data_IF_357141577490
#
_entry.id   IF_357141577490
#
_cell.length_a   1.000
_cell.length_b   1.000
_cell.length_c   1.000
_cell.angle_alpha   90.00
_cell.angle_beta   90.00
_cell.angle_gamma   90.00
#
_symmetry.space_group_name_H-M   'P 1'
#
loop_
_entity.id
_entity.type
_entity.pdbx_description
1 polymer ?
#
# COMPACT_ATOMS: atom_id res chain seq x y z
N UNK A 1 5.08 3.29 19.79
CA UNK A 1 5.25 5.15 19.53
C UNK A 1 4.50 5.35 20.35
N UNK A 2 4.53 6.71 20.90
CA UNK A 2 3.78 7.23 21.49
C UNK A 2 2.98 8.63 20.64
N UNK A 3 2.26 9.49 20.74
CA UNK A 3 1.91 10.63 19.82
C UNK A 3 2.77 11.67 19.88
N UNK A 4 3.54 11.65 21.34
CA UNK A 4 4.47 12.72 21.02
C UNK A 4 5.48 12.17 20.68
N UNK A 5 5.94 11.31 20.44
CA UNK A 5 6.69 11.11 19.65
C UNK A 5 6.33 11.62 18.04
N UNK A 6 5.06 10.86 17.68
CA UNK A 6 4.65 11.00 16.32
C UNK A 6 4.74 12.64 16.18
N UNK A 7 4.00 13.04 16.99
CA UNK A 7 3.97 14.70 16.90
C UNK A 7 5.54 15.52 16.56
N UNK A 8 6.55 14.70 17.25
CA UNK A 8 7.96 14.78 17.22
C UNK A 8 8.63 14.91 16.21
N UNK A 9 8.01 13.69 14.99
CA UNK A 9 8.22 13.18 13.74
C UNK A 9 8.08 14.51 12.61
N UNK A 10 6.42 14.55 12.78
CA UNK A 10 6.07 16.00 12.09
C UNK A 10 6.16 16.64 12.03
N UNK A 11 6.67 17.29 13.54
CA UNK A 11 7.78 18.89 13.22
C UNK A 11 9.31 18.66 12.82
N UNK A 12 9.95 17.26 13.11
CA UNK A 12 11.04 17.15 12.21
C UNK A 12 11.67 17.04 11.41
N UNK A 13 10.26 16.48 10.39
CA UNK A 13 9.98 16.21 8.93
C UNK A 13 9.30 17.29 8.10
N UNK A 14 9.08 18.66 9.15
CA UNK A 14 8.61 19.37 8.38
C UNK A 14 6.96 19.16 7.92
N UNK A 15 6.50 18.08 8.20
CA UNK A 15 5.11 17.24 7.38
C UNK A 15 3.52 18.67 7.29
N UNK A 16 3.70 18.60 6.19
CA UNK A 16 2.23 19.67 6.16
C UNK A 16 1.01 18.42 6.14
N UNK A 17 0.92 17.03 5.96
CA UNK A 17 0.00 16.65 5.88
C UNK A 17 0.16 15.65 6.16
N UNK A 18 -1.14 14.53 7.21
CA UNK A 18 -1.03 13.80 7.37
C UNK A 18 -2.33 12.31 6.73
N UNK A 19 -1.89 11.50 6.34
CA UNK A 19 -2.24 10.64 5.52
C UNK A 19 -2.73 9.26 6.36
N UNK A 20 -4.20 9.49 6.66
CA UNK A 20 -4.59 8.58 7.81
C UNK A 20 -5.03 7.00 6.38
N UNK A 21 -4.61 6.59 6.77
CA UNK A 21 -4.51 5.09 5.57
C UNK A 21 -5.53 3.56 6.00
N UNK A 22 -6.07 2.97 5.40
CA UNK A 22 -7.27 1.59 5.76
C UNK A 22 -6.85 0.73 4.61
N UNK A 23 -7.39 -0.67 5.02
CA UNK A 23 -7.28 -1.16 4.04
C UNK A 23 -8.78 -2.09 3.79
N UNK A 24 -9.24 -2.02 2.51
CA UNK A 24 -10.92 -2.23 2.19
C UNK A 24 -10.71 -3.77 2.57
N UNK A 25 -12.12 -4.83 2.77
CA UNK A 25 -12.57 -5.69 2.39
C UNK A 25 -11.52 -6.93 0.63
N UNK A 26 -11.36 -5.46 -0.29
CA UNK A 26 -10.73 -6.26 -1.40
C UNK A 26 -9.31 -6.09 -1.23
N UNK A 27 -9.27 -5.59 0.06
CA UNK A 27 -7.53 -5.41 -0.08
C UNK A 27 -6.96 -3.91 -0.36
N UNK A 28 -7.41 -3.43 -0.86
CA UNK A 28 -7.05 -2.26 -1.68
C UNK A 28 -6.97 -1.07 -0.36
N UNK A 29 -5.92 -0.56 -0.19
CA UNK A 29 -5.51 0.56 0.58
C UNK A 29 -6.09 1.92 0.13
N UNK A 30 -6.81 2.57 0.77
CA UNK A 30 -7.51 3.40 1.18
C UNK A 30 -7.42 4.98 2.11
N UNK A 31 -7.65 5.88 1.53
CA UNK A 31 -7.04 7.10 2.48
C UNK A 31 -7.68 8.27 2.59
N UNK A 32 -7.77 9.40 3.55
CA UNK A 32 -8.08 10.45 4.16
C UNK A 32 -6.50 11.44 4.56
N UNK A 33 -6.62 12.01 3.85
CA UNK A 33 -5.42 13.24 3.62
C UNK A 33 -6.03 14.42 4.42
N UNK A 34 -5.07 14.83 5.74
CA UNK A 34 -5.68 15.93 6.71
C UNK A 34 -4.38 17.14 7.41
N UNK A 35 -4.92 18.23 6.70
CA UNK A 35 -3.45 19.05 7.26
C UNK A 35 -3.26 18.83 8.56
N UNK A 36 -1.59 19.28 8.32
CA UNK A 36 -0.91 18.87 9.53
C UNK A 36 -0.96 19.08 10.95
N UNK A 37 -1.71 21.03 10.30
CA UNK A 37 -2.05 21.94 11.63
C UNK A 37 -3.58 21.07 12.43
N UNK A 38 -4.19 20.53 11.70
CA UNK A 38 -5.47 19.98 12.48
C UNK A 38 -5.10 18.63 13.26
N UNK A 39 -3.87 17.86 13.15
CA UNK A 39 -3.61 16.89 13.83
C UNK A 39 -3.17 16.61 15.14
N UNK A 40 -3.13 16.88 16.14
CA UNK A 40 -2.60 17.16 17.54
C UNK A 40 -2.58 15.24 17.86
N UNK A 41 -2.42 16.07 19.19
CA UNK A 41 -1.90 14.54 19.57
C UNK A 41 -3.29 13.58 20.40
N UNK A 42 -4.57 14.77 20.60
CA UNK A 42 -5.83 14.01 21.22
C UNK A 42 -6.27 13.48 19.79
N UNK A 43 -6.14 14.01 18.99
CA UNK A 43 -6.37 13.43 17.45
C UNK A 43 -6.15 11.97 16.90
N UNK A 44 -4.89 11.04 17.91
CA UNK A 44 -4.43 10.21 17.67
C UNK A 44 -4.79 9.41 18.45
N UNK A 45 -5.37 10.13 19.57
CA UNK A 45 -6.26 9.21 20.61
C UNK A 45 -7.44 8.64 20.11
N UNK A 46 -8.49 9.97 19.74
CA UNK A 46 -9.50 9.79 19.49
C UNK A 46 -10.13 9.14 17.88
N UNK A 47 -9.06 9.68 17.08
CA UNK A 47 -8.86 9.15 15.40
C UNK A 47 -9.82 9.98 14.42
N UNK A 48 -9.51 9.42 13.88
CA UNK A 48 -10.02 10.53 12.61
C UNK A 48 -11.51 10.17 11.92
N UNK A 49 -12.74 10.76 11.78
CA UNK A 49 -14.26 10.14 11.28
C UNK A 49 -13.92 10.34 9.85
N UNK A 50 -14.61 9.23 9.50
CA UNK A 50 -14.94 8.80 8.03
C UNK A 50 -16.64 8.88 7.90
N UNK A 51 -16.61 8.38 6.50
CA UNK A 51 -17.62 7.77 5.86
C UNK A 51 -17.46 6.16 5.52
N UNK A 52 -18.05 5.48 6.15
CA UNK A 52 -17.86 3.96 5.86
C UNK A 52 -19.18 3.81 4.55
N UNK A 53 -20.22 4.04 3.93
CA UNK A 53 -20.59 3.62 3.22
C UNK A 53 -20.47 4.06 1.98
N UNK A 54 -19.29 4.60 2.20
CA UNK A 54 -18.47 4.52 0.54
C UNK A 54 -17.37 3.46 0.01
N UNK A 55 -17.47 2.48 1.26
CA UNK A 55 -16.69 1.36 1.17
C UNK A 55 -17.68 0.58 0.75
N UNK A 56 -17.29 -0.25 -0.04
CA UNK A 56 -18.57 -1.26 -0.74
C UNK A 56 -18.43 -2.84 0.10
N UNK A 57 -19.42 -2.76 0.73
CA UNK A 57 -19.60 -4.19 1.36
C UNK A 57 -20.04 -3.74 2.88
N UNK A 58 -19.45 -2.29 3.41
CA UNK A 58 -19.37 -2.10 4.53
C UNK A 58 -20.75 -1.59 5.27
N UNK A 59 -20.61 -0.52 5.43
CA UNK A 59 -21.87 0.12 6.14
C UNK A 59 -23.15 0.83 5.34
N UNK A 60 -24.12 0.55 5.85
CA UNK A 60 -25.76 1.46 4.98
C UNK A 60 -25.44 2.78 4.72
N UNK A 61 -26.01 3.73 4.17
CA UNK A 61 -25.96 5.02 4.52
C UNK A 61 -26.97 5.24 6.01
N UNK A 62 -27.62 5.28 6.56
CA UNK A 62 -28.43 5.53 7.75
C UNK A 62 -27.78 5.56 9.01
N UNK A 63 -25.94 4.33 8.91
CA UNK A 63 -25.12 3.93 10.11
C UNK A 63 -23.79 4.14 9.49
N UNK A 64 -23.70 5.23 8.79
CA UNK A 64 -22.38 5.19 7.91
C UNK A 64 -21.22 5.84 8.64
N UNK A 65 -21.22 6.50 9.55
CA UNK A 65 -20.09 6.81 10.42
C UNK A 65 -19.41 6.13 11.24
N UNK A 66 -17.95 6.35 11.06
CA UNK A 66 -17.09 5.15 11.46
C UNK A 66 -15.73 5.93 11.84
N UNK A 67 -14.84 5.52 12.76
CA UNK A 67 -13.30 5.91 13.53
C UNK A 67 -12.27 5.35 12.43
N UNK A 68 -11.55 6.05 12.01
CA UNK A 68 -9.99 5.26 11.57
C UNK A 68 -9.10 5.96 13.02
N UNK A 69 -8.36 4.57 13.39
CA UNK A 69 -7.81 4.89 14.68
C UNK A 69 -6.34 4.55 14.61
N UNK A 70 -5.60 5.63 14.36
CA UNK A 70 -4.32 5.28 13.94
C UNK A 70 -3.28 4.45 14.85
N UNK A 71 -2.61 3.71 14.28
CA UNK A 71 -1.46 2.58 14.82
C UNK A 71 0.19 3.37 14.49
N UNK A 72 0.16 4.45 15.82
CA UNK A 72 1.42 5.00 16.05
C UNK A 72 2.49 3.98 15.80
N UNK A 73 2.88 2.48 15.44
CA UNK A 73 4.05 1.69 15.27
C UNK A 73 3.66 1.64 14.12
N UNK A 74 2.95 1.67 13.14
CA UNK A 74 2.59 2.13 11.67
C UNK A 74 3.27 3.62 11.14
N UNK A 75 3.18 4.32 11.26
CA UNK A 75 3.84 5.82 11.26
C UNK A 75 5.04 5.77 10.24
N UNK A 76 5.08 6.14 8.88
CA UNK A 76 6.22 6.37 7.92
C UNK A 76 6.00 7.62 6.91
N UNK A 77 7.17 8.32 6.13
CA UNK A 77 7.09 9.46 5.65
C UNK A 77 6.98 8.77 3.90
N UNK A 78 6.38 9.70 3.64
CA UNK A 78 5.50 9.24 2.04
C UNK A 78 6.89 9.83 1.24
N UNK A 79 7.59 9.11 0.56
CA UNK A 79 9.09 9.44 -0.72
C UNK A 79 8.33 9.40 -1.79
N UNK A 80 7.57 9.92 -1.70
CA UNK A 80 6.73 10.19 -3.07
C UNK A 80 5.52 11.73 -3.47
N UNK A 81 5.25 12.04 -2.65
CA UNK A 81 4.48 12.86 -2.10
C UNK A 81 5.34 14.40 -2.21
N UNK A 82 4.92 15.19 -3.10
CA UNK A 82 5.59 16.65 -3.81
C UNK A 82 5.75 17.42 -2.28
N UNK A 83 4.51 16.90 -1.14
CA UNK A 83 4.86 18.00 0.19
C UNK A 83 4.60 16.54 0.65
N UNK A 84 5.44 17.44 2.08
CA UNK A 84 6.11 16.34 3.19
C UNK A 84 4.92 15.90 3.78
N UNK A 85 4.20 14.54 3.66
CA UNK A 85 3.26 13.83 4.04
C UNK A 85 4.21 11.79 5.02
N UNK A 86 2.89 12.52 6.20
CA UNK A 86 3.09 11.30 7.14
C UNK A 86 1.77 10.56 6.77
N UNK A 87 2.20 8.88 6.12
CA UNK A 87 1.61 8.26 6.34
C UNK A 87 1.41 7.47 7.36
N UNK A 88 0.28 7.25 8.17
CA UNK A 88 -0.58 6.73 9.18
C UNK A 88 -1.76 5.70 8.91
N UNK A 89 -1.15 4.35 9.54
CA UNK A 89 -2.10 3.12 9.06
C UNK A 89 -3.23 3.05 10.36
N UNK A 90 -4.50 3.22 10.09
CA UNK A 90 -5.31 3.06 10.80
C UNK A 90 -6.05 1.52 11.06
N UNK A 91 -6.65 1.14 12.02
CA UNK A 91 -8.01 0.38 12.07
C UNK A 91 -9.20 1.10 12.15
N UNK A 92 -10.03 0.01 11.95
CA UNK A 92 -11.41 0.43 11.45
C UNK A 92 -12.23 0.07 13.06
N UNK A 93 -12.66 1.53 13.49
CA UNK A 93 -13.26 1.24 14.70
C UNK A 93 -15.33 2.01 14.72
N UNK A 94 -16.02 1.36 15.02
CA UNK A 94 -17.42 1.21 15.58
C UNK A 94 -17.80 2.47 16.30
N UNK A 95 -17.94 3.83 16.27
CA UNK A 95 -18.42 4.68 16.97
C UNK A 95 -19.06 4.00 18.12
N UNK A 96 -20.28 3.12 17.86
CA UNK A 96 -21.47 2.65 19.18
C UNK A 96 -20.60 2.03 20.26
N UNK A 97 -19.87 1.22 19.79
CA UNK A 97 -19.20 0.37 20.93
C UNK A 97 -17.53 0.33 21.04
N UNK A 98 -16.87 0.91 20.31
CA UNK A 98 -15.27 1.02 20.50
C UNK A 98 -14.42 0.54 19.99
N UNK A 99 -15.38 -0.76 19.39
CA UNK A 99 -14.52 -2.06 18.81
C UNK A 99 -13.89 -2.15 17.39
N UNK A 100 -12.88 -2.74 17.30
CA UNK A 100 -12.50 -2.96 15.29
C UNK A 100 -13.83 -3.61 14.70
N UNK A 101 -13.95 -3.39 13.66
CA UNK A 101 -14.97 -3.30 12.74
C UNK A 101 -14.80 -4.69 12.31
N UNK A 102 -16.04 -5.84 12.39
CA UNK A 102 -15.74 -7.36 12.04
C UNK A 102 -15.33 -7.74 10.41
N UNK A 103 -15.65 -6.19 9.54
CA UNK A 103 -15.23 -6.52 8.30
C UNK A 103 -13.66 -5.34 7.92
N UNK A 104 -13.38 -5.01 8.94
CA UNK A 104 -12.27 -4.56 8.72
C UNK A 104 -10.90 -5.72 8.54
N UNK A 105 -9.91 -5.77 7.52
CA UNK A 105 -9.09 -6.90 7.27
C UNK A 105 -8.17 -6.42 8.27
N UNK A 106 -7.57 -5.53 8.86
CA UNK A 106 -6.88 -5.44 10.00
C UNK A 106 -7.10 -5.68 11.50
N UNK A 107 -8.46 -5.31 11.74
CA UNK A 107 -8.63 -6.02 12.92
C UNK A 107 -9.35 -7.41 12.84
N UNK A 108 -9.44 -8.36 11.35
CA UNK A 108 -9.35 -9.66 11.37
C UNK A 108 -7.97 -10.07 12.09
N UNK A 109 -7.08 -9.56 11.42
CA UNK A 109 -5.74 -10.36 11.48
C UNK A 109 -5.47 -9.84 13.44
N UNK A 110 -5.94 -8.91 13.47
CA UNK A 110 -5.51 -8.67 14.82
C UNK A 110 -6.03 -9.87 15.96
N UNK A 111 -7.32 -9.94 15.81
CA UNK A 111 -8.18 -11.24 16.32
C UNK A 111 -7.56 -12.44 16.21
N UNK A 112 -7.28 -12.83 14.95
CA UNK A 112 -6.37 -14.10 14.63
C UNK A 112 -5.34 -14.30 15.39
N UNK A 113 -4.09 -13.16 15.66
CA UNK A 113 -3.43 -13.21 16.45
C UNK A 113 -3.66 -13.46 17.85
N UNK A 114 -5.05 -12.86 18.44
CA UNK A 114 -5.49 -12.82 20.08
C UNK A 114 -5.79 -14.21 20.39
N UNK A 115 -6.41 -14.54 19.25
CA UNK A 115 -6.99 -15.93 19.00
C UNK A 115 -6.26 -16.97 19.53
N UNK A 116 -4.78 -16.94 18.63
CA UNK A 116 -3.56 -18.08 18.43
C UNK A 116 -3.11 -18.30 19.98
N UNK A 117 -3.00 -16.59 20.67
CA UNK A 117 -2.11 -16.53 22.03
C UNK A 117 -3.16 -17.14 22.99
N UNK A 118 -4.30 -16.46 22.64
CA UNK A 118 -5.65 -17.43 24.21
C UNK A 118 -5.42 -18.74 23.82
N UNK A 119 -5.59 -19.37 22.94
CA UNK A 119 -5.47 -20.92 22.39
C UNK A 119 -4.17 -22.07 23.28
N UNK A 120 -3.05 -20.69 23.41
CA UNK A 120 -2.05 -21.34 24.18
C UNK A 120 -1.13 -21.96 23.21
N UNK A 121 -1.37 -22.29 21.63
CA UNK A 121 -1.17 -23.02 20.51
C UNK A 121 0.57 -22.17 20.53
N UNK A 122 0.64 -20.95 20.41
CA UNK A 122 1.89 -20.15 19.82
C UNK A 122 1.65 -18.60 20.17
N UNK A 123 2.78 -18.15 21.07
CA UNK A 123 2.79 -16.42 21.49
C UNK A 123 2.67 -15.56 20.29
N UNK A 124 3.83 -15.80 19.08
CA UNK A 124 3.92 -15.31 17.78
C UNK A 124 4.17 -16.05 16.70
N UNK A 125 3.31 -16.01 15.39
CA UNK A 125 2.84 -16.22 13.97
C UNK A 125 3.83 -15.44 13.31
N UNK A 126 5.34 -15.43 12.88
CA UNK A 126 5.96 -15.25 11.48
C UNK A 126 5.34 -15.35 10.33
N UNK A 127 5.14 -14.37 9.42
CA UNK A 127 5.05 -14.41 7.99
C UNK A 127 6.42 -13.55 7.46
N UNK A 128 6.61 -14.12 6.18
CA UNK A 128 7.53 -13.84 5.62
C UNK A 128 6.76 -14.12 3.74
N UNK A 129 6.80 -12.54 2.64
CA UNK A 129 5.94 -12.51 1.73
C UNK A 129 6.84 -12.75 0.66
N UNK A 130 6.85 -12.92 -0.29
CA UNK A 130 7.67 -12.26 -1.72
C UNK A 130 6.76 -12.19 -2.74
N UNK A 131 6.07 -11.07 -2.95
CA UNK A 131 4.87 -10.65 -3.91
C UNK A 131 6.21 -10.86 -5.11
N UNK A 132 5.89 -11.68 -6.16
CA UNK A 132 5.77 -11.26 -7.87
C UNK A 132 5.35 -10.12 -8.23
N UNK A 133 5.98 -9.67 -8.84
CA UNK A 133 5.29 -8.34 -9.55
C UNK A 133 5.90 -8.36 -10.85
N UNK A 134 4.74 -7.47 -12.14
CA UNK A 134 5.15 -6.73 -13.10
C UNK A 134 5.66 -5.38 -13.38
N UNK A 135 6.27 -5.09 -14.54
CA UNK A 135 6.49 -3.09 -14.65
C UNK A 135 6.49 -3.51 -16.26
N UNK A 136 5.22 -2.76 -16.70
CA UNK A 136 4.57 -3.03 -17.67
C UNK A 136 4.50 -1.00 -18.31
N UNK A 137 4.54 -0.91 -19.16
CA UNK A 137 4.92 0.36 -19.93
C UNK A 137 3.69 0.99 -20.38
N UNK A 138 2.83 0.20 -20.34
CA UNK A 138 1.35 0.20 -20.99
C UNK A 138 0.03 -0.85 -20.54
N UNK A 139 -1.08 -0.35 -20.00
CA UNK A 139 -2.00 -1.51 -19.94
C UNK A 139 -3.25 -0.90 -20.60
N UNK A 140 -4.00 -1.56 -21.36
CA UNK A 140 -5.46 -0.95 -22.04
C UNK A 140 -6.21 -2.48 -22.10
N UNK A 141 -7.65 -1.86 -21.48
CA UNK A 141 -8.49 -3.13 -21.36
C UNK A 141 -10.30 -2.01 -22.00
N UNK A 142 -10.94 -2.89 -22.51
CA UNK A 142 -12.56 -2.58 -22.97
C UNK A 142 -13.61 -3.68 -22.73
N UNK A 143 -14.26 -3.22 -22.15
CA UNK A 143 -15.11 -4.30 -21.13
C UNK A 143 -16.55 -3.52 -21.65
N UNK A 144 -17.06 -3.36 -22.86
CA UNK A 144 -18.61 -2.62 -23.58
C UNK A 144 -19.54 -3.88 -23.56
N UNK A 145 -20.33 -3.73 -24.20
CA UNK A 145 -21.86 -4.55 -24.81
C UNK A 145 -21.49 -5.52 -26.00
N UNK A 146 -20.54 -4.97 -26.69
CA UNK A 146 -20.38 -5.22 -27.93
C UNK A 146 -18.68 -6.04 -28.13
N UNK A 147 -17.36 -5.36 -27.07
CA UNK A 147 -16.65 -6.13 -26.91
C UNK A 147 -15.98 -6.20 -26.05
N UNK A 148 -14.78 -7.03 -25.35
CA UNK A 148 -14.01 -7.73 -24.23
C UNK A 148 -12.29 -7.61 -24.89
N UNK A 149 -11.64 -6.39 -24.78
CA UNK A 149 -10.45 -6.91 -24.94
C UNK A 149 -9.49 -6.55 -23.66
N UNK A 150 -8.38 -6.99 -23.54
CA UNK A 150 -6.89 -6.30 -22.88
C UNK A 150 -5.43 -6.33 -23.83
N UNK A 151 -4.78 -5.26 -23.36
CA UNK A 151 -3.38 -5.62 -24.07
C UNK A 151 -2.00 -4.97 -22.91
N UNK A 152 -1.27 -5.76 -22.88
CA UNK A 152 -0.27 -5.09 -22.29
C UNK A 152 1.30 -4.91 -23.36
N UNK A 153 1.81 -3.93 -22.68
CA UNK A 153 2.96 -3.77 -23.38
C UNK A 153 4.26 -3.24 -22.31
N UNK A 154 5.58 -3.96 -22.94
CA UNK A 154 6.54 -3.84 -21.92
C UNK A 154 7.59 -4.13 -23.53
N UNK A 155 8.33 -3.20 -23.42
CA UNK A 155 9.34 -3.03 -24.33
C UNK A 155 10.38 -4.30 -24.05
N UNK A 156 10.82 -5.20 -23.21
CA UNK A 156 11.58 -6.18 -23.13
C UNK A 156 10.26 -7.52 -23.15
N UNK A 157 9.25 -7.27 -23.61
CA UNK A 157 7.96 -8.42 -24.15
C UNK A 157 8.68 -9.13 -25.52
N UNK A 158 8.46 -10.82 -24.98
CA UNK A 158 8.90 -11.48 -26.20
C UNK A 158 8.00 -11.16 -27.59
N UNK A 159 6.64 -10.48 -27.53
CA UNK A 159 5.88 -10.60 -28.74
C UNK A 159 6.58 -9.26 -29.63
N UNK A 160 7.18 -7.99 -28.90
CA UNK A 160 7.85 -6.52 -29.70
C UNK A 160 8.69 -7.05 -30.19
N UNK A 161 9.88 -8.11 -30.41
CA UNK A 161 10.83 -8.48 -31.30
C UNK A 161 11.27 -7.76 -32.87
N UNK A 162 9.73 -7.20 -33.11
CA UNK A 162 9.40 -6.67 -34.71
C UNK A 162 9.29 -5.31 -34.04
N UNK A 163 8.63 -4.68 -33.38
CA UNK A 163 8.58 -3.73 -33.37
C UNK A 163 9.34 -2.62 -33.71
N UNK A 164 8.35 -1.08 -34.21
CA UNK A 164 9.58 -0.36 -34.13
C UNK A 164 9.37 0.53 -32.58
N UNK A 165 10.98 1.89 -32.07
CA UNK A 165 10.29 1.89 -31.13
C UNK A 165 11.18 3.36 -31.36
N UNK A 166 10.68 4.49 -30.27
CA UNK A 166 11.66 5.78 -30.94
C UNK A 166 12.80 5.65 -30.32
N UNK A 167 14.26 5.89 -30.91
CA UNK A 167 15.32 5.56 -31.22
C UNK A 167 15.89 4.17 -31.59
N UNK A 168 15.00 3.24 -32.04
CA UNK A 168 15.11 1.98 -32.43
C UNK A 168 15.01 1.23 -31.45
N UNK A 169 15.26 -0.52 -32.66
CA UNK A 169 15.13 -1.59 -31.71
C UNK A 169 16.38 -2.49 -31.38
N UNK A 170 16.42 -1.99 -29.94
CA UNK A 170 17.81 -2.72 -29.11
C UNK A 170 18.29 -4.15 -29.59
N UNK A 171 17.15 -4.89 -29.95
CA UNK A 171 16.81 -6.91 -30.13
C UNK A 171 17.53 -7.06 -28.64
N UNK A 172 18.09 -6.78 -27.73
CA UNK A 172 18.12 -7.26 -26.35
C UNK A 172 16.94 -7.50 -25.37
N UNK A 173 15.89 -8.65 -25.49
CA UNK A 173 14.97 -9.37 -24.91
C UNK A 173 15.22 -10.40 -24.22
N UNK A 174 14.43 -10.78 -23.05
CA UNK A 174 14.11 -12.13 -22.66
C UNK A 174 13.49 -12.68 -23.42
N UNK A 175 13.59 -14.03 -23.92
CA UNK A 175 12.71 -15.08 -24.32
C UNK A 175 11.00 -15.67 -23.68
N UNK A 176 10.21 -16.08 -23.63
CA UNK A 176 8.83 -16.58 -22.80
C UNK A 176 9.97 -17.34 -22.19
N UNK A 177 9.58 -16.91 -20.18
CA UNK A 177 10.04 -17.41 -19.07
C UNK A 177 11.54 -17.27 -19.44
N UNK A 178 12.25 -16.57 -20.43
CA UNK A 178 13.12 -16.11 -20.09
C UNK A 178 14.79 -15.13 -19.52
N UNK A 179 13.40 -14.02 -18.53
CA UNK A 179 13.64 -13.24 -17.56
C UNK A 179 14.25 -13.57 -16.03
N UNK A 180 15.22 -14.83 -16.05
CA UNK A 180 15.21 -15.12 -14.65
C UNK A 180 16.58 -14.77 -14.56
N UNK A 181 17.59 -14.45 -14.22
CA UNK A 181 18.56 -13.73 -14.11
C UNK A 181 19.65 -13.77 -15.06
N UNK A 182 19.24 -12.86 -16.58
CA UNK A 182 19.79 -12.60 -17.53
C UNK A 182 20.75 -10.96 -16.97
N UNK A 183 21.77 -10.63 -17.53
CA UNK A 183 22.72 -9.12 -16.92
C UNK A 183 22.07 -8.47 -18.11
N UNK A 184 22.08 -6.80 -17.75
CA UNK A 184 21.79 -5.86 -18.82
C UNK A 184 22.77 -6.21 -19.99
N UNK A 185 22.22 -5.86 -21.17
CA UNK A 185 20.98 -5.09 -21.72
C UNK A 185 20.09 -5.98 -21.45
N UNK A 186 20.06 -7.12 -21.44
CA UNK A 186 18.82 -7.94 -21.25
C UNK A 186 17.60 -7.70 -20.29
N UNK A 187 17.96 -7.57 -19.08
CA UNK A 187 17.57 -6.95 -17.97
C UNK A 187 17.65 -5.23 -18.00
N UNK A 188 16.18 -4.93 -18.52
CA UNK A 188 16.40 -3.29 -18.21
C UNK A 188 16.03 -2.77 -17.32
N UNK A 189 15.72 -3.42 -16.40
CA UNK A 189 14.74 -2.98 -14.80
C UNK A 189 16.01 -2.86 -13.82
N UNK A 190 17.40 -3.13 -13.63
CA UNK A 190 18.52 -3.85 -13.00
C UNK A 190 17.91 -2.06 -11.76
N UNK A 191 18.30 -1.24 -12.71
CA UNK A 191 18.21 0.27 -11.76
C UNK A 191 16.75 0.43 -10.88
N UNK A 192 16.11 0.24 -12.06
CA UNK A 192 14.76 0.37 -11.19
C UNK A 192 14.48 -0.32 -10.05
N UNK A 193 14.16 -1.70 -9.88
CA UNK A 193 14.55 -2.43 -8.51
C UNK A 193 15.40 -1.72 -7.58
N UNK A 194 16.73 -1.96 -8.22
CA UNK A 194 17.55 -1.23 -6.88
C UNK A 194 16.98 0.15 -6.54
N UNK A 195 16.30 1.26 -6.70
CA UNK A 195 15.20 2.50 -6.39
C UNK A 195 14.15 1.76 -6.29
N UNK A 196 13.48 0.78 -6.02
CA UNK A 196 12.17 0.23 -5.15
C UNK A 196 12.92 -0.35 -3.80
N UNK A 197 14.52 -0.82 -3.97
CA UNK A 197 14.42 -1.45 -2.66
C UNK A 197 15.16 -0.23 -1.58
N UNK A 198 15.30 0.61 -2.16
CA UNK A 198 15.67 2.28 -1.96
C UNK A 198 14.69 2.87 -1.03
N UNK A 199 13.30 2.97 -1.88
CA UNK A 199 12.40 3.57 -1.54
C UNK A 199 11.96 2.51 -0.34
N UNK A 200 11.93 1.01 -0.14
CA UNK A 200 11.16 0.41 0.87
C UNK A 200 11.66 0.18 1.99
N UNK A 201 13.17 0.48 1.54
CA UNK A 201 13.99 0.39 2.81
C UNK A 201 13.87 2.15 3.63
N UNK A 202 13.80 2.92 2.73
CA UNK A 202 12.93 4.82 3.64
C UNK A 202 11.93 4.47 4.20
N UNK A 203 10.99 3.65 4.21
CA UNK A 203 9.98 3.36 4.32
C UNK A 203 10.40 2.27 6.06
N UNK A 204 11.07 1.78 6.06
CA UNK A 204 11.37 1.03 7.22
C UNK A 204 11.37 -0.52 7.44
N UNK A 205 11.18 -1.19 5.58
CA UNK A 205 11.04 -2.57 5.14
C UNK A 205 12.69 -2.85 5.21
N UNK A 206 13.06 -4.11 5.54
CA UNK A 206 14.76 -4.30 5.27
C UNK A 206 14.27 -4.92 4.03
N UNK A 207 15.51 -4.66 2.68
CA UNK A 207 15.02 -5.43 2.10
C UNK A 207 16.59 -6.80 1.85
N UNK A 208 15.94 -7.99 0.97
CA UNK A 208 17.01 -9.08 1.20
C UNK A 208 17.85 -8.95 -0.22
N UNK A 209 16.72 -8.59 -1.65
CA UNK A 209 17.35 -9.22 -2.84
C UNK A 209 16.47 -8.75 -3.82
N UNK A 210 16.99 -8.39 -4.82
CA UNK A 210 16.57 -7.75 -5.92
C UNK A 210 16.83 -8.09 -7.33
#
# INVERSE_FOLDING_TARGET
>A
MSAKDVIKMMKDNEVTFVDFRFTDTKGKEQHVSVPAHQVDADKFEEGQMFDGSSIAGWKDINESDMILQPDLDACVMDPFTQESTLIVRCDIIEPEDMKGYEKDPRSIAKRAEKYMQDSGVADVAYFGNEPEFFVFDSVKFDNTMGACSYSVHSEEAAWESGSDFDGGNTGHRPGVKGGYFPVPPVDSMMDLRAEMCLAIESMGVTTEVH
#
